data_IF_479138393599
#
_entry.id   IF_479138393599
#
_cell.length_a   1.000
_cell.length_b   1.000
_cell.length_c   1.000
_cell.angle_alpha   90.00
_cell.angle_beta   90.00
_cell.angle_gamma   90.00
#
_symmetry.space_group_name_H-M   'P 1'
#
loop_
_entity.id
_entity.type
_entity.pdbx_description
1 polymer ?
#
# COMPACT_ATOMS: atom_id res chain seq x y z
N UNK A 1 -5.71 2.88 19.47
CA UNK A 1 -4.83 3.42 18.25
C UNK A 1 -3.91 2.51 17.87
N UNK A 2 -4.07 1.75 16.88
CA UNK A 2 -2.62 0.93 16.36
C UNK A 2 -2.38 1.73 15.20
N UNK A 3 -1.67 2.86 15.33
CA UNK A 3 -1.07 3.64 14.44
C UNK A 3 -0.42 3.01 12.87
N UNK A 4 -0.87 3.10 11.73
CA UNK A 4 0.44 3.12 10.65
C UNK A 4 1.39 3.26 11.21
N UNK A 5 2.67 2.60 10.34
CA UNK A 5 3.68 2.83 10.21
C UNK A 5 4.36 4.34 9.58
N UNK A 6 5.07 5.26 9.99
CA UNK A 6 4.67 6.44 9.86
C UNK A 6 6.19 6.80 8.62
N UNK A 7 5.65 6.73 7.41
CA UNK A 7 6.85 6.72 6.61
C UNK A 7 6.70 8.02 6.45
N UNK A 8 6.33 9.64 6.79
CA UNK A 8 6.63 10.48 6.76
C UNK A 8 7.92 11.30 6.37
N UNK A 9 9.24 10.48 6.99
CA UNK A 9 10.10 11.30 6.92
C UNK A 9 10.73 10.95 6.14
N UNK A 10 10.76 9.77 5.28
CA UNK A 10 11.06 8.94 4.15
C UNK A 10 10.92 9.79 2.69
N UNK A 11 9.35 9.89 2.82
CA UNK A 11 8.62 10.65 1.82
C UNK A 11 9.44 12.63 1.74
N UNK A 12 9.63 12.89 2.94
CA UNK A 12 10.36 14.12 3.38
C UNK A 12 11.43 14.47 2.11
N UNK A 13 12.31 13.33 2.65
CA UNK A 13 13.99 12.82 2.06
C UNK A 13 13.53 12.65 1.01
N UNK A 14 12.78 11.67 0.71
CA UNK A 14 12.79 11.70 -1.11
C UNK A 14 11.90 13.24 -1.75
N UNK A 15 11.12 13.90 -1.42
CA UNK A 15 10.52 14.97 -2.13
C UNK A 15 11.56 16.21 -2.38
N UNK A 16 12.43 15.95 -0.84
CA UNK A 16 13.99 16.91 -1.26
C UNK A 16 14.64 16.66 -2.38
N UNK A 17 14.72 15.52 -2.24
CA UNK A 17 15.88 14.39 -3.43
C UNK A 17 15.15 15.24 -4.93
N UNK A 18 13.36 14.87 -4.80
CA UNK A 18 12.96 14.97 -6.33
C UNK A 18 13.08 16.93 -6.75
N UNK A 19 12.81 17.59 -5.44
CA UNK A 19 12.71 18.61 -5.69
C UNK A 19 10.82 18.91 -5.86
N UNK A 20 9.55 18.07 -5.96
CA UNK A 20 8.41 17.98 -6.32
C UNK A 20 7.92 16.52 -4.92
N UNK A 21 7.10 17.32 -4.50
CA UNK A 21 5.99 16.33 -3.53
C UNK A 21 5.76 15.08 -4.63
N UNK A 22 6.28 13.66 -3.43
CA UNK A 22 6.12 12.63 -3.98
C UNK A 22 5.06 11.57 -4.04
N UNK A 23 4.27 11.42 -5.16
CA UNK A 23 3.11 10.34 -5.64
C UNK A 23 3.39 8.49 -5.19
N UNK A 24 2.61 7.83 -4.98
CA UNK A 24 3.00 6.43 -4.32
C UNK A 24 3.62 5.69 -5.40
N UNK A 25 3.77 6.36 -6.76
CA UNK A 25 3.77 5.50 -7.89
C UNK A 25 5.55 6.04 -8.36
N UNK A 26 6.18 7.00 -7.63
CA UNK A 26 7.45 7.98 -8.18
C UNK A 26 8.37 7.48 -6.88
N UNK A 27 9.43 6.70 -7.38
CA UNK A 27 10.50 6.38 -6.73
C UNK A 27 10.49 5.16 -6.04
N UNK A 28 11.53 4.16 -6.28
CA UNK A 28 11.97 2.90 -5.84
C UNK A 28 13.01 2.87 -4.69
N UNK A 29 12.39 2.20 -3.14
CA UNK A 29 13.12 1.86 -2.20
C UNK A 29 13.71 0.62 -1.98
N UNK A 30 14.65 0.27 -1.32
CA UNK A 30 15.35 -0.63 -1.13
C UNK A 30 14.58 -1.36 0.04
N UNK A 31 13.72 -2.51 -0.50
CA UNK A 31 12.87 -3.50 0.85
C UNK A 31 13.70 -4.37 1.13
N UNK A 32 14.16 -4.67 2.31
CA UNK A 32 14.41 -5.86 2.91
C UNK A 32 13.48 -7.28 2.68
N UNK A 33 14.31 -8.81 3.03
CA UNK A 33 13.17 -9.94 2.43
C UNK A 33 12.26 -9.70 4.10
N UNK A 34 13.09 -9.15 4.79
CA UNK A 34 11.74 -9.16 6.10
C UNK A 34 10.63 -8.34 6.15
N UNK A 35 10.69 -7.11 5.66
CA UNK A 35 9.37 -6.50 5.03
C UNK A 35 8.24 -6.90 4.65
N UNK A 36 9.46 -7.59 3.27
CA UNK A 36 8.57 -7.98 2.21
C UNK A 36 7.70 -9.62 2.30
N UNK A 37 8.04 -10.57 3.33
CA UNK A 37 7.55 -11.58 3.60
C UNK A 37 6.90 -11.85 4.17
N UNK A 38 6.21 -10.18 5.05
CA UNK A 38 4.72 -10.48 5.25
C UNK A 38 3.90 -10.40 4.53
N UNK A 39 3.79 -10.06 3.31
CA UNK A 39 2.84 -9.60 2.27
C UNK A 39 2.31 -11.18 1.91
N UNK A 40 0.84 -10.51 2.04
CA UNK A 40 -0.14 -12.10 1.85
C UNK A 40 -0.37 -12.08 -0.07
N UNK A 41 -0.96 -13.39 -0.53
CA UNK A 41 -1.23 -13.38 -2.03
C UNK A 41 -2.02 -11.98 -2.22
N UNK A 42 -3.23 -11.78 -1.33
CA UNK A 42 -4.17 -10.92 -1.71
C UNK A 42 -3.81 -9.20 -1.35
N UNK A 43 -2.58 -9.43 -1.24
CA UNK A 43 -1.15 -8.43 -0.94
C UNK A 43 -0.91 -7.54 -2.42
N UNK A 44 -0.52 -8.79 -2.66
CA UNK A 44 0.31 -8.99 -4.15
C UNK A 44 -0.73 -8.95 -5.09
N UNK A 45 -1.60 -9.20 -4.74
CA UNK A 45 -2.35 -9.34 -6.01
C UNK A 45 -2.89 -7.82 -6.43
N UNK A 46 -3.34 -7.21 -5.10
CA UNK A 46 -4.05 -5.30 -4.73
C UNK A 46 -2.42 -4.78 -5.34
N UNK A 47 -1.49 -4.83 -4.94
CA UNK A 47 0.22 -3.99 -5.36
C UNK A 47 -0.07 -4.34 -6.95
N UNK A 48 -0.10 -5.64 -7.52
CA UNK A 48 -0.37 -5.74 -8.94
C UNK A 48 -1.39 -4.74 -9.56
N UNK A 49 -2.40 -4.91 -9.38
CA UNK A 49 -3.73 -4.41 -9.71
C UNK A 49 -3.29 -2.76 -9.66
N UNK A 50 -2.52 -2.01 -8.63
CA UNK A 50 -2.87 -0.46 -8.39
C UNK A 50 -1.50 -0.08 -8.98
N UNK A 51 -0.46 -0.70 -8.98
CA UNK A 51 0.76 -0.15 -9.45
C UNK A 51 1.06 -1.03 -10.24
N UNK A 52 1.04 -1.94 -11.35
CA UNK A 52 1.48 -2.89 -11.94
C UNK A 52 2.92 -3.60 -11.53
N UNK A 53 3.37 -3.72 -9.91
CA UNK A 53 4.04 -4.16 -9.52
C UNK A 53 4.07 -5.76 -8.99
N UNK A 54 5.17 -6.41 -9.37
CA UNK A 54 4.95 -8.00 -9.09
C UNK A 54 6.23 -7.96 -8.16
N UNK A 55 5.42 -8.74 -7.01
CA UNK A 55 6.12 -9.11 -5.86
C UNK A 55 6.45 -11.29 -6.02
N UNK A 56 7.72 -11.49 -6.13
CA UNK A 56 7.34 -12.61 -6.36
C UNK A 56 7.86 -13.50 -4.93
N UNK A 57 6.98 -14.51 -4.53
CA UNK A 57 6.69 -15.15 -3.91
C UNK A 57 8.57 -15.73 -3.23
N UNK A 58 9.54 -16.02 -3.54
CA UNK A 58 10.82 -16.21 -3.16
C UNK A 58 11.52 -14.79 -3.11
N UNK A 59 11.55 -14.04 -1.64
CA UNK A 59 11.91 -12.96 -2.24
C UNK A 59 13.82 -12.58 -2.15
N UNK A 60 14.54 -12.04 -3.01
CA UNK A 60 15.94 -12.57 -3.32
C UNK A 60 16.61 -11.64 -2.01
N UNK A 61 18.04 -12.63 -1.31
CA UNK A 61 18.94 -12.16 0.03
C UNK A 61 18.85 -10.20 0.08
N UNK A 62 19.24 -9.72 -1.13
CA UNK A 62 19.47 -8.35 -1.56
C UNK A 62 18.18 -7.31 -1.28
N UNK A 63 16.77 -8.15 -1.51
CA UNK A 63 15.20 -7.09 -0.85
C UNK A 63 14.75 -7.03 -2.45
N UNK A 64 14.32 -6.11 -2.86
CA UNK A 64 13.74 -5.39 -3.94
C UNK A 64 13.36 -4.31 -3.43
N UNK A 65 13.65 -3.60 -4.75
CA UNK A 65 13.41 -2.20 -5.19
C UNK A 65 11.81 -1.96 -5.41
N UNK A 66 11.12 -1.21 -4.39
CA UNK A 66 9.47 -1.01 -4.56
C UNK A 66 8.93 0.17 -4.28
N UNK A 67 7.54 0.35 -4.84
CA UNK A 67 7.23 1.57 -4.70
C UNK A 67 6.83 2.11 -3.13
N UNK A 68 6.72 3.12 -2.82
CA UNK A 68 6.23 3.77 -1.57
C UNK A 68 4.73 3.03 -1.45
N UNK A 69 3.88 2.79 -2.16
CA UNK A 69 2.77 1.95 -1.96
C UNK A 69 3.10 0.47 -2.03
N UNK A 70 3.81 -0.41 -1.82
CA UNK A 70 4.52 -1.42 -1.55
C UNK A 70 4.69 -1.14 -0.35
N UNK A 71 5.80 -0.28 -0.32
CA UNK A 71 6.95 -0.42 1.46
C UNK A 71 5.53 -0.03 2.54
N UNK A 72 4.95 0.68 1.90
CA UNK A 72 3.65 1.47 2.99
C UNK A 72 2.72 -0.31 3.38
N UNK A 73 2.44 -0.67 2.63
CA UNK A 73 1.68 -2.24 3.29
C UNK A 73 2.68 -3.38 3.60
N UNK A 74 3.81 -3.51 3.34
CA UNK A 74 4.97 -4.08 3.94
C UNK A 74 5.17 -3.55 5.27
N UNK A 75 5.56 -2.13 5.52
CA UNK A 75 5.68 -1.94 6.72
C UNK A 75 4.43 -2.11 7.51
N UNK A 76 3.25 -1.61 7.30
CA UNK A 76 1.74 -1.85 8.08
C UNK A 76 1.90 -3.73 8.36
N UNK A 77 2.41 -4.74 7.65
CA UNK A 77 2.18 -5.86 7.51
C UNK A 77 3.55 -6.37 8.39
N UNK A 78 4.72 -5.60 9.08
CA UNK A 78 5.63 -6.01 9.60
C UNK A 78 5.56 -5.24 11.20
N UNK A 79 5.07 -4.67 10.90
CA UNK A 79 4.61 -3.37 12.72
C UNK A 79 3.76 -2.61 12.84
N UNK A 80 2.97 -2.94 11.75
CA UNK A 80 1.74 -1.45 11.67
C UNK A 80 0.04 -2.40 11.93
N UNK A 81 -1.08 -1.82 11.43
CA UNK A 81 -2.22 -2.24 11.84
C UNK A 81 -2.43 -3.91 10.37
N UNK A 82 -2.05 -4.17 9.87
CA UNK A 82 -2.25 -4.91 9.11
C UNK A 82 -1.20 -6.30 9.61
N UNK A 83 -0.44 -6.25 11.05
CA UNK A 83 0.41 -6.89 11.36
C UNK A 83 -0.19 -8.28 11.33
N UNK A 84 -1.59 -8.46 11.83
CA UNK A 84 -1.79 -9.72 11.87
C UNK A 84 -2.29 -10.78 10.51
N UNK A 85 -2.12 -10.28 9.72
CA UNK A 85 -2.83 -11.06 8.72
C UNK A 85 -3.68 -10.76 7.88
N UNK A 86 -4.41 -9.70 8.53
CA UNK A 86 -6.23 -8.98 8.01
C UNK A 86 -5.89 -8.89 6.76
N UNK A 87 -7.26 -9.34 6.09
CA UNK A 87 -7.25 -8.36 4.61
C UNK A 87 -7.15 -6.99 4.67
N UNK A 88 -6.46 -5.91 3.69
CA UNK A 88 -6.82 -5.23 3.36
C UNK A 88 -8.32 -4.53 3.36
N UNK A 89 -9.14 -3.55 3.63
CA UNK A 89 -10.46 -3.01 3.55
C UNK A 89 -10.17 -1.87 2.71
N UNK A 90 -11.24 -1.47 2.70
CA UNK A 90 -11.90 0.14 1.75
C UNK A 90 -11.04 1.26 3.26
N UNK A 91 -11.71 0.79 4.06
CA UNK A 91 -11.26 1.96 5.86
C UNK A 91 -9.98 2.04 5.59
N UNK A 92 -9.40 0.91 5.90
CA UNK A 92 -7.95 0.97 6.07
C UNK A 92 -6.98 1.83 5.08
N UNK A 93 -7.74 1.62 3.60
CA UNK A 93 -6.88 2.50 2.11
C UNK A 93 -7.19 3.96 2.63
N UNK A 94 -8.62 4.78 2.60
CA UNK A 94 -9.03 5.81 3.28
C UNK A 94 -8.53 6.13 4.55
N UNK A 95 -7.60 5.79 5.44
CA UNK A 95 -7.33 6.10 6.43
C UNK A 95 -5.56 6.19 6.49
N UNK A 96 -5.40 5.98 5.57
CA UNK A 96 -4.24 5.99 5.21
C UNK A 96 -3.74 7.05 4.61
N UNK A 97 -5.05 7.41 3.57
CA UNK A 97 -4.69 8.19 2.61
C UNK A 97 -5.01 9.55 2.78
N UNK A 98 -5.86 9.92 4.06
CA UNK A 98 -6.47 11.22 4.81
C UNK A 98 -5.28 11.15 6.02
N UNK A 99 -4.54 10.46 6.43
CA UNK A 99 -3.42 10.80 6.97
C UNK A 99 -2.53 11.18 6.23
N UNK A 100 -2.13 11.16 5.63
CA UNK A 100 -0.68 11.37 4.69
C UNK A 100 -1.14 13.19 4.04
N UNK A 101 -2.64 12.81 3.61
CA UNK A 101 -2.89 14.04 2.70
C UNK A 101 -3.16 15.27 4.08
N UNK A 102 -3.45 15.23 4.97
CA UNK A 102 -3.22 16.17 6.21
C UNK A 102 -1.74 16.34 7.19
N UNK A 103 -1.36 15.18 6.74
CA UNK A 103 -0.22 14.90 7.78
C UNK A 103 1.19 15.08 6.87
N UNK A 104 1.37 15.15 5.58
CA UNK A 104 2.67 14.95 4.88
C UNK A 104 2.42 15.46 3.44
N UNK A 105 2.61 16.87 3.57
CA UNK A 105 2.22 17.72 1.97
C UNK A 105 3.47 17.25 1.43
N UNK A 106 4.61 16.34 1.69
CA UNK A 106 5.63 16.48 0.87
C UNK A 106 5.54 14.75 -0.08
N UNK A 107 4.45 14.27 0.36
CA UNK A 107 4.08 13.03 -0.57
C UNK A 107 2.49 12.04 0.27
N UNK A 108 2.19 11.17 -0.64
CA UNK A 108 1.58 10.19 -0.07
C UNK A 108 1.63 9.16 -0.69
N UNK A 109 1.33 7.69 -0.12
CA UNK A 109 1.75 6.63 -0.58
C UNK A 109 0.42 6.00 -1.66
N UNK A 110 -0.65 6.43 -0.88
CA UNK A 110 -2.08 6.09 -1.61
C UNK A 110 -2.48 7.99 -2.46
N UNK A 111 -2.30 7.78 -3.27
CA UNK A 111 -2.64 9.40 -3.95
C UNK A 111 -2.76 8.87 -5.43
N UNK A 112 -3.86 9.92 -5.90
CA UNK A 112 -4.74 9.69 -7.62
C UNK A 112 -4.90 8.19 -7.62
N UNK A 113 -4.32 7.65 -8.86
CA UNK A 113 -5.12 7.16 -9.01
C UNK A 113 -4.44 5.65 -8.70
N UNK A 114 -3.64 5.64 -7.93
CA UNK A 114 -3.47 4.55 -7.06
C UNK A 114 -4.39 3.96 -5.64
N UNK A 115 -4.98 5.33 -5.42
CA UNK A 115 -6.20 5.09 -4.42
C UNK A 115 -7.20 4.74 -5.29
N UNK A 116 -7.62 5.14 -6.29
CA UNK A 116 -8.82 4.52 -7.40
C UNK A 116 -9.09 3.48 -7.22
N UNK A 117 -7.50 2.85 -8.12
CA UNK A 117 -7.15 1.38 -8.18
C UNK A 117 -7.53 0.04 -7.17
N UNK A 118 -6.89 0.97 -5.44
CA UNK A 118 -7.11 0.29 -4.88
C UNK A 118 -8.65 0.22 -4.63
N UNK A 119 -9.44 1.12 -4.38
CA UNK A 119 -10.42 1.64 -4.13
C UNK A 119 -12.07 0.52 -4.51
N UNK A 120 -11.28 0.68 -5.77
CA UNK A 120 -12.15 -0.38 -7.04
C UNK A 120 -11.91 -1.92 -6.95
N UNK A 121 -10.47 -2.48 -6.79
CA UNK A 121 -10.05 -3.63 -6.25
C UNK A 121 -10.67 -4.38 -5.12
N UNK A 122 -10.31 -3.07 -4.22
CA UNK A 122 -11.09 -3.72 -2.52
C UNK A 122 -12.92 -3.87 -2.91
N UNK A 123 -13.35 -2.98 -3.01
CA UNK A 123 -14.72 -3.15 -3.68
C UNK A 123 -15.77 -3.75 -4.64
N UNK A 124 -14.70 -4.51 -5.65
CA UNK A 124 -15.10 -5.18 -6.44
C UNK A 124 -14.91 -6.68 -5.77
N UNK A 125 -13.78 -7.24 -5.15
CA UNK A 125 -13.45 -8.41 -4.32
C UNK A 125 -14.84 -8.52 -3.11
N UNK A 126 -14.98 -6.95 -2.48
CA UNK A 126 -16.31 -7.20 -1.44
C UNK A 126 -17.29 -7.84 -2.23
N UNK A 127 -17.78 -7.19 -3.35
CA UNK A 127 -18.79 -7.69 -4.20
C UNK A 127 -18.96 -8.96 -4.84
N UNK A 128 -17.65 -9.78 -5.27
CA UNK A 128 -17.53 -10.97 -5.64
C UNK A 128 -17.96 -12.08 -4.50
N UNK A 129 -17.17 -11.47 -3.52
CA UNK A 129 -17.76 -12.52 -1.75
C UNK A 129 -18.85 -12.45 -1.86
N UNK A 130 -20.02 -11.74 -1.85
CA UNK A 130 -21.36 -11.36 -1.65
C UNK A 130 -22.13 -12.08 -2.95
N UNK A 131 -21.79 -13.02 -3.89
CA UNK A 131 -21.95 -13.46 -5.07
C UNK A 131 -23.35 -12.71 -5.85
N UNK A 132 -24.33 -13.58 -6.42
CA UNK A 132 -24.87 -12.58 -7.25
C UNK A 132 -26.78 -12.56 -6.55
N UNK A 133 -26.69 -12.96 -5.60
CA UNK A 133 -27.91 -13.23 -5.24
C UNK A 133 -28.29 -12.41 -4.07
N UNK A 134 -26.97 -11.30 -3.87
CA UNK A 134 -27.56 -10.21 -3.15
C UNK A 134 -27.49 -9.19 -4.03
N UNK A 135 -27.89 -8.85 -5.34
CA UNK A 135 -28.00 -8.40 -6.32
C UNK A 135 -29.41 -7.87 -6.62
N UNK A 136 -30.33 -8.60 -6.06
CA UNK A 136 -31.59 -8.56 -5.95
C UNK A 136 -32.58 -7.69 -5.22
N UNK A 137 -32.52 -6.37 -5.20
CA UNK A 137 -33.33 -5.62 -3.93
C UNK A 137 -32.85 -4.40 -4.88
#
# INVERSE_FOLDING_TARGET
MMGSFGLSPLIRAAAVQVGAPVTGDVRWFDASPAELRGLTETDKELIYVATSERIPDDIPEEGLRVSFYVLQIAMDRLAGPLKNGEDISVEYAEHIHTMYEEGCPDGNPFSGDLLDMTLAFLVGRELGRLGPDHMNV
#
